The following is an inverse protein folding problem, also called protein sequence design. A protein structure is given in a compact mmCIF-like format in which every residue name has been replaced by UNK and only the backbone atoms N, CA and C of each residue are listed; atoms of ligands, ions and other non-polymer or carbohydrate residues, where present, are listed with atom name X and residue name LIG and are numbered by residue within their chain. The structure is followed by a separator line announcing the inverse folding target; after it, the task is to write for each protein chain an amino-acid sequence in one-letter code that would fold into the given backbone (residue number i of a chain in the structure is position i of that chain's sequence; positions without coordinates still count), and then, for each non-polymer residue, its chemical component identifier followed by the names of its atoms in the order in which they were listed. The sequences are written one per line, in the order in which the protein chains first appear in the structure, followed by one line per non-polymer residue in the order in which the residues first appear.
data_IF_318399798682
#
_entry.id   IF_318399798682
#
_cell.length_a   1.000
_cell.length_b   1.000
_cell.length_c   1.000
_cell.angle_alpha   90.00
_cell.angle_beta   90.00
_cell.angle_gamma   90.00
#
_symmetry.space_group_name_H-M   'P 1'
#
loop_
_entity.id
_entity.type
_entity.pdbx_description
1 polymer ?
#
# COMPACT_ATOMS: atom_id res chain seq x y z
N UNK A 1 30.32 -7.13 9.69
CA UNK A 1 28.89 -7.19 9.87
C UNK A 1 28.73 -6.16 8.39
N UNK A 2 28.25 -6.61 7.57
CA UNK A 2 27.94 -6.40 6.42
C UNK A 2 26.50 -5.32 6.57
N UNK A 3 27.14 -3.95 6.25
CA UNK A 3 25.98 -2.85 6.29
C UNK A 3 25.04 -2.97 4.74
N UNK A 4 23.86 -4.10 4.60
CA UNK A 4 23.16 -4.04 3.80
C UNK A 4 22.19 -2.74 3.34
N UNK A 5 22.25 -2.40 2.54
CA UNK A 5 21.10 -1.05 2.13
C UNK A 5 19.90 -2.15 2.29
N UNK A 6 19.05 -1.05 2.75
CA UNK A 6 17.37 -1.10 3.52
C UNK A 6 16.72 0.00 2.63
N UNK A 7 15.61 -0.18 2.35
CA UNK A 7 14.63 0.92 1.80
C UNK A 7 13.70 0.54 2.97
N UNK A 8 13.46 1.81 3.25
CA UNK A 8 11.91 1.54 4.23
C UNK A 8 11.25 2.63 3.74
N UNK A 9 9.83 1.69 3.25
CA UNK A 9 8.53 2.49 3.35
C UNK A 9 7.52 2.36 4.32
N UNK A 10 6.69 3.34 4.65
CA UNK A 10 5.88 3.88 5.29
C UNK A 10 4.55 3.32 4.85
N UNK A 11 3.50 2.61 5.18
CA UNK A 11 2.32 2.15 4.17
C UNK A 11 1.50 2.16 5.23
N UNK A 12 -0.21 2.64 4.50
CA UNK A 12 -1.07 2.87 5.21
C UNK A 12 -1.94 1.83 4.46
N UNK A 13 -3.26 1.08 5.52
CA UNK A 13 -3.92 0.06 5.11
C UNK A 13 -4.94 0.35 6.14
N UNK A 14 -6.15 0.25 4.69
CA UNK A 14 -7.93 0.70 5.77
C UNK A 14 -8.05 -0.47 5.49
N UNK A 15 -8.76 -1.03 7.23
CA UNK A 15 -10.05 -2.28 7.00
C UNK A 15 -11.16 -1.41 7.53
N UNK A 16 -11.40 -1.18 6.66
CA UNK A 16 -12.96 -0.34 5.86
C UNK A 16 -13.97 -1.42 6.27
N UNK A 17 -15.13 -1.23 7.42
CA UNK A 17 -16.18 -1.78 7.27
C UNK A 17 -17.90 -1.25 6.69
N UNK A 18 -18.52 -1.86 6.13
CA UNK A 18 -19.67 -1.62 5.37
C UNK A 18 -20.79 -1.17 7.03
N UNK A 19 -21.51 -0.39 6.42
CA UNK A 19 -22.56 -0.35 8.19
C UNK A 19 -23.45 -1.32 8.35
N UNK A 20 -23.98 -1.58 9.58
CA UNK A 20 -24.74 -2.74 9.69
C UNK A 20 -24.07 -4.03 10.10
N UNK A 21 -24.57 -4.66 9.27
CA UNK A 21 -23.87 -6.06 9.30
C UNK A 21 -22.63 -6.19 8.43
N UNK A 22 -20.90 -6.03 9.78
CA UNK A 22 -19.73 -5.50 9.11
C UNK A 22 -19.43 -6.57 7.93
N UNK A 23 -19.06 -5.92 6.86
CA UNK A 23 -17.86 -6.71 5.95
C UNK A 23 -16.85 -6.02 5.97
N UNK A 24 -16.36 -6.63 5.41
CA UNK A 24 -14.69 -5.95 5.43
C UNK A 24 -14.48 -5.61 3.78
N UNK A 25 -14.00 -4.18 3.62
CA UNK A 25 -13.50 -3.76 1.93
C UNK A 25 -12.35 -4.46 1.93
N UNK A 26 -12.39 -5.61 0.09
CA UNK A 26 -11.55 -5.99 -0.09
C UNK A 26 -10.73 -5.69 -1.22
N UNK A 27 -9.47 -5.04 -1.92
CA UNK A 27 -8.94 -5.27 -3.24
C UNK A 27 -9.14 -6.68 -3.52
N UNK A 28 -9.40 -6.89 -4.59
CA UNK A 28 -9.23 -8.28 -4.79
C UNK A 28 -8.38 -8.52 -6.15
N UNK A 29 -8.17 -7.30 -7.47
CA UNK A 29 -7.79 -7.55 -8.21
C UNK A 29 -7.77 -5.94 -8.79
N UNK A 30 -6.23 -5.85 -9.42
CA UNK A 30 -5.86 -4.18 -10.23
C UNK A 30 -5.52 -4.93 -11.59
N UNK A 31 -5.94 -3.80 -12.63
CA UNK A 31 -5.33 -3.70 -13.67
C UNK A 31 -5.18 -2.63 -14.10
N UNK A 32 -3.72 -2.70 -14.60
CA UNK A 32 -2.85 -1.49 -15.00
C UNK A 32 -3.19 -0.97 -16.53
N UNK A 33 -2.79 0.42 -16.58
CA UNK A 33 -4.14 1.37 -17.80
C UNK A 33 -3.06 0.08 -19.10
N UNK A 34 -1.86 -0.41 -18.97
CA UNK A 34 -2.02 -1.27 -20.49
C UNK A 34 -2.51 -2.69 -20.46
N UNK A 35 -3.81 -2.85 -19.62
CA UNK A 35 -4.36 -4.01 -19.20
C UNK A 35 -3.90 -5.02 -18.72
N UNK A 36 -3.00 -4.87 -18.38
CA UNK A 36 -2.38 -6.08 -17.28
C UNK A 36 -3.01 -6.43 -15.85
N UNK A 37 -3.46 -7.26 -15.74
CA UNK A 37 -4.13 -7.46 -14.21
C UNK A 37 -3.36 -8.64 -13.62
N UNK A 38 -3.55 -8.34 -12.00
CA UNK A 38 -3.09 -8.49 -10.94
C UNK A 38 -3.90 -8.92 -10.06
N UNK A 39 -3.96 -10.45 -9.49
CA UNK A 39 -4.60 -10.84 -8.10
C UNK A 39 -4.05 -10.01 -6.86
N UNK A 40 -4.90 -9.66 -6.28
CA UNK A 40 -4.15 -8.91 -4.96
C UNK A 40 -4.26 -9.38 -3.89
N UNK A 41 -5.92 -9.20 -3.60
CA UNK A 41 -6.69 -10.17 -2.29
C UNK A 41 -6.12 -9.45 -0.98
N UNK A 42 -6.00 -8.10 -0.66
CA UNK A 42 -5.23 -7.56 -0.16
C UNK A 42 -6.60 -6.39 0.74
N UNK A 43 -6.21 -5.76 2.21
CA UNK A 43 -6.73 -4.40 2.41
C UNK A 43 -6.18 -3.20 1.60
N UNK A 44 -7.40 -2.41 0.87
CA UNK A 44 -7.03 -0.90 0.51
C UNK A 44 -5.79 -0.25 1.41
N UNK A 45 -4.37 0.10 0.51
CA UNK A 45 -3.98 0.86 0.66
C UNK A 45 -2.68 1.20 0.20
N UNK A 46 -1.95 2.59 0.51
CA UNK A 46 -1.01 2.88 -0.45
C UNK A 46 0.04 2.90 0.55
N UNK A 47 1.50 3.83 -0.27
CA UNK A 47 2.15 4.20 0.46
C UNK A 47 2.40 5.80 1.00
N UNK A 48 2.96 6.22 2.21
CA UNK A 48 2.38 7.47 2.71
C UNK A 48 3.38 8.66 1.57
N UNK A 49 2.79 9.80 1.64
CA UNK A 49 4.34 10.85 0.71
C UNK A 49 4.88 11.18 2.27
N UNK A 50 6.00 11.49 1.73
CA UNK A 50 6.92 12.33 2.59
C UNK A 50 6.14 13.72 3.37
N UNK A 51 4.96 13.90 2.83
CA UNK A 51 4.32 14.92 3.78
C UNK A 51 3.51 14.74 4.47
N UNK A 52 2.78 13.32 4.24
CA UNK A 52 1.51 12.98 4.87
C UNK A 52 1.74 12.08 6.25
N UNK A 53 1.21 12.65 7.01
CA UNK A 53 0.42 11.86 8.21
C UNK A 53 -0.60 10.26 7.83
N UNK A 54 -0.34 9.42 8.98
CA UNK A 54 -1.25 8.46 8.81
C UNK A 54 -3.49 8.96 8.18
N UNK A 55 -3.33 10.03 8.89
CA UNK A 55 -4.80 10.65 8.77
C UNK A 55 -4.88 11.04 7.22
N UNK A 56 -4.20 11.83 6.87
CA UNK A 56 -3.84 12.26 5.42
C UNK A 56 -3.87 10.84 4.46
N UNK A 57 -3.08 10.20 4.77
CA UNK A 57 -2.55 9.15 3.52
C UNK A 57 -4.39 7.85 3.74
N UNK A 58 -4.92 7.84 4.95
CA UNK A 58 -6.53 7.56 4.82
C UNK A 58 -7.67 8.10 4.00
N UNK A 59 -7.34 9.27 4.25
CA UNK A 59 -8.52 10.16 3.57
C UNK A 59 -7.83 10.07 1.84
N UNK A 60 -6.81 10.38 1.53
CA UNK A 60 -6.17 10.04 0.17
C UNK A 60 -6.88 8.52 -0.57
N UNK A 61 -6.40 8.10 0.56
CA UNK A 61 -6.69 6.34 -0.18
C UNK A 61 -8.80 6.14 -0.55
N UNK A 62 -9.19 6.87 0.82
CA UNK A 62 -11.10 6.99 0.36
C UNK A 62 -10.86 7.61 -0.66
N UNK A 63 -10.25 9.06 -1.29
CA UNK A 63 -10.62 9.43 -2.32
C UNK A 63 -10.35 8.92 -3.29
N UNK A 64 -9.06 8.98 -3.85
CA UNK A 64 -8.33 8.79 -4.75
C UNK A 64 -8.62 7.68 -5.11
N UNK A 65 -8.31 6.54 -4.40
CA UNK A 65 -8.48 5.06 -4.87
C UNK A 65 -10.37 4.17 -4.77
N UNK A 66 -11.02 4.98 -3.72
CA UNK A 66 -12.20 4.21 -3.72
C UNK A 66 -12.84 5.68 -4.66
N UNK A 67 -12.51 6.50 -4.62
CA UNK A 67 -14.15 7.67 -5.17
C UNK A 67 -14.87 7.98 -4.08
N UNK A 68 -14.77 7.29 -2.66
CA UNK A 68 -15.29 8.15 -1.67
C UNK A 68 -15.23 9.60 -0.62
N UNK A 69 -16.00 10.19 -0.63
CA UNK A 69 -15.80 11.34 -0.04
C UNK A 69 -15.27 11.04 1.25
N UNK A 70 -14.54 11.88 2.39
CA UNK A 70 -13.73 11.42 3.44
C UNK A 70 -14.92 11.61 4.15
N UNK A 71 -15.83 12.33 4.44
CA UNK A 71 -17.27 12.47 5.00
C UNK A 71 -18.10 11.50 5.38
N UNK A 72 -17.58 10.37 4.32
CA UNK A 72 -18.86 8.88 4.01
C UNK A 72 -18.44 8.16 5.13
N UNK A 73 -16.97 8.29 5.38
CA UNK A 73 -16.46 7.39 6.68
C UNK A 73 -16.05 7.67 7.67
N UNK A 74 -15.76 7.29 9.36
CA UNK A 74 -15.38 7.28 10.72
C UNK A 74 -14.14 6.21 10.43
N UNK A 75 -12.95 7.17 10.41
CA UNK A 75 -11.74 6.48 11.28
C UNK A 75 -11.68 6.26 12.93
N UNK A 76 -10.74 5.14 13.36
CA UNK A 76 -10.80 4.91 14.66
C UNK A 76 -8.92 5.15 14.44
N UNK A 77 -8.64 6.36 14.63
CA UNK A 77 -7.33 6.77 14.91
C UNK A 77 -6.55 6.52 16.10
N UNK A 78 -7.18 6.18 17.25
CA UNK A 78 -6.63 6.11 18.24
C UNK A 78 -6.18 4.40 18.88
N UNK A 79 -7.03 3.74 17.83
CA UNK A 79 -6.42 1.87 17.86
C UNK A 79 -5.50 1.87 16.76
N UNK A 80 -4.39 2.94 16.01
CA UNK A 80 -3.54 1.72 14.46
C UNK A 80 -3.03 0.91 15.17
N UNK A 81 -3.14 -0.46 14.62
CA UNK A 81 -2.01 -1.53 14.65
C UNK A 81 -1.23 -1.16 13.73
N UNK A 82 0.25 -1.30 14.15
CA UNK A 82 1.65 -0.83 13.47
C UNK A 82 2.42 -2.72 13.23
N UNK A 83 2.96 -3.10 12.25
CA UNK A 83 3.71 -3.79 12.04
C UNK A 83 4.87 -3.94 11.04
N UNK A 84 5.87 -4.32 11.03
CA UNK A 84 6.75 -4.15 9.94
C UNK A 84 6.91 -5.44 8.94
N UNK A 85 6.87 -5.68 7.65
CA UNK A 85 6.88 -6.73 6.66
C UNK A 85 7.95 -6.39 5.68
N UNK A 86 9.11 -7.87 5.57
CA UNK A 86 10.71 -7.54 4.65
C UNK A 86 9.61 -8.35 3.76
N UNK A 87 10.51 -7.68 2.93
CA UNK A 87 9.73 -7.92 1.38
C UNK A 87 10.65 -7.84 0.18
N UNK A 88 11.18 -8.47 -0.95
CA UNK A 88 11.50 -7.95 -1.91
C UNK A 88 10.93 -6.98 -2.65
N UNK A 89 11.31 -5.90 -3.40
CA UNK A 89 10.03 -4.79 -3.90
C UNK A 89 10.55 -5.09 -5.51
N UNK A 90 10.02 -5.87 -6.57
CA UNK A 90 9.66 -5.32 -8.12
C UNK A 90 10.55 -4.22 -8.64
N UNK A 91 10.18 -3.10 -7.92
CA UNK A 91 10.78 -1.62 -7.84
C UNK A 91 12.09 -1.50 -7.69
N UNK A 92 13.10 -2.06 -7.01
CA UNK A 92 14.45 -1.93 -6.26
C UNK A 92 14.64 -3.64 -6.20
N UNK A 93 15.41 -4.41 -7.13
CA UNK A 93 16.01 -5.27 -7.32
C UNK A 93 17.00 -5.34 -6.28
N UNK A 94 17.01 -6.46 -5.41
CA UNK A 94 18.62 -6.48 -4.58
C UNK A 94 18.29 -5.90 -3.43
N UNK A 95 17.37 -4.80 -3.36
CA UNK A 95 17.12 -4.02 -2.21
C UNK A 95 16.09 -4.41 -1.23
N UNK A 96 16.88 -5.03 -0.52
CA UNK A 96 15.54 -5.25 0.96
C UNK A 96 15.10 -4.48 1.20
N UNK A 97 13.82 -4.48 1.29
CA UNK A 97 12.51 -3.34 1.71
C UNK A 97 11.93 -3.63 2.70
N UNK A 98 11.88 -3.14 4.13
CA UNK A 98 10.99 -3.30 5.44
C UNK A 98 9.59 -2.26 4.96
N UNK A 99 8.15 -2.67 5.00
CA UNK A 99 7.27 -1.66 5.10
C UNK A 99 6.77 -1.76 6.72
N UNK A 100 6.74 -0.62 6.79
CA UNK A 100 6.09 -0.54 8.01
C UNK A 100 4.49 0.22 7.90
N UNK A 101 3.80 -0.87 8.27
CA UNK A 101 2.33 -0.85 8.16
C UNK A 101 1.50 -0.12 9.09
N UNK A 102 0.55 0.78 8.98
CA UNK A 102 -0.21 1.36 10.01
C UNK A 102 -1.40 0.63 9.38
N UNK A 103 -2.64 -0.05 10.28
CA UNK A 103 -3.89 -0.94 9.83
C UNK A 103 -4.83 0.66 10.55
N UNK A 104 -5.41 1.49 9.76
CA UNK A 104 -6.59 2.06 10.74
C UNK A 104 -7.66 1.58 10.22
N UNK A 105 -8.72 1.24 11.16
CA UNK A 105 -10.20 0.79 11.23
C UNK A 105 -10.47 2.24 10.70
N UNK A 106 -11.76 1.70 9.86
CA UNK A 106 -12.55 2.23 9.72
C UNK A 106 -14.40 1.95 8.88
N UNK A 107 -15.25 2.75 9.58
CA UNK A 107 -16.57 2.43 9.57
C UNK A 107 -17.12 3.50 8.35
N UNK A 108 -17.67 2.42 6.97
CA UNK A 108 -18.80 3.53 6.03
C UNK A 108 -19.99 4.16 7.17
N UNK A 109 -20.03 5.60 6.98
CA UNK A 109 -21.24 6.02 8.11
C UNK A 109 -22.13 7.06 7.14
N UNK A 110 -22.00 7.05 5.92
CA UNK A 110 -23.01 8.18 4.56
C UNK A 110 -24.46 7.18 4.75
N UNK A 111 -25.39 8.04 4.82
CA UNK A 111 -26.86 7.46 4.14
C UNK A 111 -27.10 7.80 2.97
N UNK A 112 -26.32 8.45 1.92
CA UNK A 112 -26.47 8.76 0.65
C UNK A 112 -26.53 7.34 0.07
N UNK A 113 -27.68 7.03 -0.50
CA UNK A 113 -28.80 5.67 -1.00
C UNK A 113 -27.13 5.64 -2.51
N UNK A 114 -27.42 6.61 -3.25
CA UNK A 114 -26.56 6.45 -4.72
C UNK A 114 -25.20 6.19 -4.18
N UNK A 115 -24.27 6.63 -3.43
CA UNK A 115 -23.39 6.47 -2.87
C UNK A 115 -23.04 4.79 -2.89
N UNK A 116 -23.99 4.62 -1.39
CA UNK A 116 -23.71 3.27 -1.61
C UNK A 116 -24.12 2.50 -2.18
N UNK A 117 -25.14 2.47 -3.30
CA UNK A 117 -25.30 1.48 -4.49
C UNK A 117 -24.17 1.41 -5.43
N UNK A 118 -22.96 2.59 -5.28
CA UNK A 118 -22.27 2.43 -6.08
C UNK A 118 -20.64 1.59 -5.47
N UNK A 119 -21.03 2.23 -4.38
CA UNK A 119 -19.78 1.10 -3.89
C UNK A 119 -19.88 0.13 -3.07
N UNK A 120 -21.21 -0.76 -3.92
CA UNK A 120 -21.65 -2.22 -3.74
C UNK A 120 -22.39 -2.57 -2.55
N UNK A 121 -22.70 -1.34 -1.68
CA UNK A 121 -23.89 -1.70 -0.76
C UNK A 121 -25.33 -1.21 -0.80
N UNK A 122 -26.38 -1.64 -0.47
CA UNK A 122 -26.10 -2.99 0.86
C UNK A 122 -25.93 -4.27 0.38
N UNK A 123 -26.12 -4.52 -1.13
CA UNK A 123 -26.18 -6.20 -1.12
C UNK A 123 -24.35 -6.83 -1.55
N UNK A 124 -23.59 -6.25 -1.37
CA UNK A 124 -22.37 -6.36 -0.99
C UNK A 124 -21.45 -6.57 -2.66
N UNK A 125 -22.68 -6.15 -3.39
CA UNK A 125 -21.62 -6.09 -4.95
C UNK A 125 -20.86 -5.71 -5.31
N UNK A 126 -19.58 -6.67 -6.36
CA UNK A 126 -18.51 -6.33 -6.62
C UNK A 126 -18.72 -4.52 -7.40
N UNK A 127 -17.53 -3.85 -6.83
CA UNK A 127 -17.40 -2.52 -7.82
C UNK A 127 -16.00 -2.20 -8.19
N UNK A 128 -15.44 -1.06 -9.12
CA UNK A 128 -14.17 -0.93 -9.22
C UNK A 128 -14.20 1.08 -9.48
N UNK A 129 -13.28 1.52 -8.82
CA UNK A 129 -12.38 2.00 -8.81
C UNK A 129 -10.92 2.52 -9.68
N UNK A 130 -10.67 3.49 -10.66
CA UNK A 130 -9.74 4.00 -11.28
C UNK A 130 -8.66 4.89 -10.30
N UNK A 131 -7.93 4.74 -10.03
CA UNK A 131 -6.85 5.54 -9.67
C UNK A 131 -6.53 6.81 -9.96
N UNK A 132 -5.63 7.90 -9.80
CA UNK A 132 -4.78 8.80 -9.83
C UNK A 132 -3.96 8.27 -11.65
N UNK A 133 -3.19 7.20 -11.36
CA UNK A 133 -2.49 6.60 -11.85
C UNK A 133 -2.84 5.96 -13.23
N UNK A 134 -4.16 6.00 -13.62
CA UNK A 134 -5.42 5.65 -14.15
C UNK A 134 -5.40 3.76 -14.18
N UNK A 135 -4.97 2.97 -12.70
CA UNK A 135 -4.90 1.41 -12.74
C UNK A 135 -6.41 1.57 -12.06
N UNK A 136 -7.23 0.48 -12.93
CA UNK A 136 -8.55 0.31 -12.23
C UNK A 136 -8.45 -0.85 -11.44
N UNK A 137 -8.73 -0.67 -9.81
CA UNK A 137 -8.74 -1.63 -8.71
C UNK A 137 -10.42 -2.31 -8.76
N UNK A 138 -10.18 -3.20 -8.43
CA UNK A 138 -11.32 -3.92 -8.14
C UNK A 138 -11.85 -4.53 -6.70
N UNK A 139 -13.15 -4.21 -6.40
CA UNK A 139 -13.40 -4.64 -4.77
C UNK A 139 -14.62 -5.32 -4.23
N UNK A 140 -14.48 -5.78 -3.48
CA UNK A 140 -15.58 -6.82 -2.80
C UNK A 140 -15.52 -6.76 -1.18
N UNK A 141 -16.93 -6.57 -0.76
CA UNK A 141 -17.35 -6.55 0.99
C UNK A 141 -17.12 -8.21 1.22
N UNK A 142 -16.34 -8.56 2.02
CA UNK A 142 -16.08 -9.92 2.67
C UNK A 142 -16.47 -9.98 4.48
N UNK A 143 -17.03 -11.12 4.68
CA UNK A 143 -17.06 -11.61 5.59
C UNK A 143 -15.52 -12.03 6.57
N UNK A 144 -15.12 -11.27 7.48
CA UNK A 144 -13.80 -11.59 7.64
C UNK A 144 -13.13 -13.15 7.71
N UNK A 145 -14.27 -14.00 7.79
CA UNK A 145 -13.96 -15.74 7.44
C UNK A 145 -13.61 -15.84 6.05
N UNK A 146 -14.35 -14.99 5.19
CA UNK A 146 -13.83 -15.10 3.62
C UNK A 146 -12.63 -14.18 3.61
N UNK A 147 -12.06 -12.93 3.96
CA UNK A 147 -11.00 -12.85 3.78
C UNK A 147 -10.28 -13.70 4.49
N UNK A 148 -10.14 -14.14 5.71
CA UNK A 148 -8.89 -15.17 5.89
C UNK A 148 -9.01 -16.63 5.23
N UNK A 149 -10.23 -16.86 4.63
CA UNK A 149 -10.02 -17.48 3.92
C UNK A 149 -9.18 -17.76 1.88
N UNK A 150 -9.40 -16.43 1.93
CA UNK A 150 -8.11 -15.94 0.67
C UNK A 150 -7.02 -15.15 1.48
N UNK A 151 -6.26 -15.69 2.79
CA UNK A 151 -5.31 -15.29 3.11
C UNK A 151 -5.13 -13.94 3.23
N UNK A 152 -5.90 -12.94 3.14
CA UNK A 152 -5.50 -11.40 3.37
C UNK A 152 -5.26 -11.58 4.96
N UNK A 153 -4.28 -10.40 5.23
CA UNK A 153 -3.80 -9.96 5.72
C UNK A 153 -4.53 -9.08 6.51
N UNK A 154 -5.58 -9.38 7.92
CA UNK A 154 -6.11 -8.50 8.62
C UNK A 154 -6.28 -7.82 9.69
N UNK A 155 -4.73 -8.93 10.19
CA UNK A 155 -4.20 -7.86 11.89
C UNK A 155 -2.53 -7.77 11.45
N UNK A 156 -1.91 -7.01 12.49
CA UNK A 156 -0.80 -7.19 12.55
C UNK A 156 -0.27 -8.82 13.62
N UNK A 157 0.25 -9.18 11.94
CA UNK A 157 1.39 -10.25 13.12
C UNK A 157 2.41 -10.07 13.59
N UNK A 158 2.98 -10.97 14.88
CA UNK A 158 4.25 -9.94 15.36
C UNK A 158 5.50 -10.80 14.58
N UNK A 159 5.53 -9.74 13.73
CA UNK A 159 7.01 -10.06 13.02
C UNK A 159 8.42 -9.56 14.27
N UNK A 160 9.43 -10.46 14.25
CA UNK A 160 10.80 -9.67 14.72
C UNK A 160 10.80 -8.77 14.05
N UNK A 161 11.24 -7.45 15.26
CA UNK A 161 11.54 -6.27 14.97
C UNK A 161 13.22 -6.39 13.84
N UNK A 162 13.25 -5.56 12.87
CA UNK A 162 14.37 -5.48 12.33
C UNK A 162 14.65 -4.41 12.28
N UNK A 163 16.02 -4.49 12.53
CA UNK A 163 16.90 -3.24 12.77
C UNK A 163 17.20 -2.47 11.54
N UNK A 164 16.29 -1.54 11.60
CA UNK A 164 16.07 -0.36 10.11
C UNK A 164 17.23 0.85 10.83
N UNK A 165 18.48 0.72 11.30
CA UNK A 165 19.56 1.21 11.59
C UNK A 165 20.73 1.60 10.74
N UNK A 166 20.32 1.63 9.24
CA UNK A 166 21.22 1.93 8.01
C UNK A 166 21.18 3.45 7.89
N UNK A 167 21.70 3.76 7.36
CA UNK A 167 21.91 5.47 6.90
C UNK A 167 21.71 5.31 5.67
N UNK A 168 20.70 5.75 4.85
CA UNK A 168 20.14 5.85 3.94
C UNK A 168 21.48 7.10 3.24
N UNK A 169 21.74 6.70 1.90
CA UNK A 169 22.28 7.63 1.18
C UNK A 169 21.78 8.81 0.67
N UNK A 170 21.26 9.70 0.99
CA UNK A 170 20.78 10.98 1.30
C UNK A 170 21.90 11.83 0.31
N UNK A 171 21.29 12.32 -0.91
CA UNK A 171 21.88 13.18 -1.66
C UNK A 171 22.29 12.62 -3.12
N UNK A 172 22.49 11.27 -3.18
CA UNK A 172 23.71 10.49 -3.90
C UNK A 172 23.09 10.65 -5.37
N UNK A 173 23.22 11.42 -6.17
CA UNK A 173 23.14 11.07 -8.24
C UNK A 173 23.34 9.69 -8.12
N UNK A 174 23.45 9.60 -9.41
CA UNK A 174 22.93 8.38 -10.11
C UNK A 174 24.65 7.74 -10.40
N UNK A 175 25.72 8.16 -10.63
CA UNK A 175 27.02 7.67 -10.50
C UNK A 175 27.30 7.00 -9.25
N UNK A 176 27.03 8.15 -8.11
CA UNK A 176 27.45 7.51 -6.57
C UNK A 176 26.26 6.59 -6.76
N UNK A 177 25.39 6.47 -6.74
CA UNK A 177 24.29 5.43 -6.63
C UNK A 177 24.65 4.02 -7.30
N UNK A 178 24.98 3.88 -8.16
CA UNK A 178 25.90 2.90 -8.82
C UNK A 178 26.74 2.35 -8.19
N UNK A 179 27.86 3.26 -7.45
CA UNK A 179 29.21 2.81 -7.34
C UNK A 179 28.69 2.26 -6.03
N UNK A 180 27.66 2.89 -5.25
CA UNK A 180 27.10 2.32 -3.99
C UNK A 180 26.68 1.08 -3.60
N UNK A 181 25.59 0.60 -4.65
CA UNK A 181 24.43 -0.52 -5.19
C UNK A 181 25.72 -1.65 -5.13
N UNK A 182 26.68 -1.52 -6.27
CA UNK A 182 28.06 -2.19 -6.65
C UNK A 182 28.58 -2.70 -5.38
N UNK A 183 29.08 -1.64 -4.84
CA UNK A 183 29.47 -1.91 -3.20
C UNK A 183 28.86 -3.21 -2.61
N UNK A 184 27.55 -3.09 -2.24
CA UNK A 184 26.74 -3.77 -1.44
C UNK A 184 26.44 -5.30 -2.29
N UNK A 185 26.39 -5.48 -3.58
CA UNK A 185 26.28 -6.45 -4.36
C UNK A 185 25.19 -6.70 -4.91
N UNK A 186 24.39 -5.50 -5.00
CA UNK A 186 23.27 -5.15 -6.03
C UNK A 186 23.80 -4.42 -7.37
N UNK A 187 23.37 -4.99 -8.50
CA UNK A 187 23.30 -5.49 -9.65
C UNK A 187 22.55 -4.23 -10.23
N UNK A 188 23.24 -2.71 -10.18
CA UNK A 188 22.57 -1.60 -11.09
C UNK A 188 21.74 -1.80 -12.18
N UNK A 189 22.33 -2.48 -13.11
CA UNK A 189 21.72 -3.07 -14.52
C UNK A 189 20.04 -4.04 -14.35
N UNK A 190 19.68 -3.83 -13.64
CA UNK A 190 18.62 -4.79 -12.91
C UNK A 190 17.88 -3.11 -12.93
N UNK A 191 17.94 -2.01 -12.90
CA UNK A 191 17.06 -0.96 -12.61
C UNK A 191 17.00 -0.39 -14.27
N UNK A 192 15.56 -0.16 -14.19
CA UNK A 192 14.97 0.16 -15.21
C UNK A 192 14.52 -1.06 -16.51
N UNK A 193 14.51 -2.20 -15.71
CA UNK A 193 14.09 -3.10 -16.94
C UNK A 193 13.00 -4.08 -16.05
N UNK A 194 11.97 -5.12 -16.68
CA UNK A 194 10.68 -5.58 -16.20
C UNK A 194 10.08 -4.77 -14.70
N UNK A 195 9.82 -3.39 -15.91
CA UNK A 195 9.25 -2.66 -14.57
C UNK A 195 9.63 -2.48 -13.68
N UNK A 196 10.96 -2.31 -13.38
CA UNK A 196 11.64 -1.77 -11.83
C UNK A 196 11.69 -0.30 -12.63
N UNK A 197 12.06 0.42 -11.07
CA UNK A 197 12.65 1.83 -11.56
C UNK A 197 14.09 1.91 -11.95
N UNK A 198 14.14 3.05 -12.75
CA UNK A 198 15.50 3.88 -12.98
C UNK A 198 16.42 4.16 -11.92
N UNK A 199 17.43 3.65 -12.30
CA UNK A 199 18.51 4.42 -11.29
C UNK A 199 18.09 6.09 -11.06
N UNK A 200 17.95 6.14 -12.16
CA UNK A 200 17.60 7.86 -12.02
C UNK A 200 16.16 8.35 -10.71
N UNK A 201 15.26 7.77 -11.23
CA UNK A 201 14.03 7.84 -10.60
C UNK A 201 14.68 6.96 -9.36
N UNK A 202 15.11 6.50 -8.95
CA UNK A 202 15.52 5.98 -7.42
C UNK A 202 16.50 6.93 -7.02
N UNK A 203 17.81 7.24 -7.94
CA UNK A 203 18.26 9.09 -6.87
C UNK A 203 17.99 9.98 -7.26
N UNK A 204 16.35 10.48 -7.66
CA UNK A 204 15.53 11.33 -7.76
C UNK A 204 14.90 11.09 -6.33
N UNK A 205 14.32 9.93 -5.02
CA UNK A 205 14.23 9.82 -4.28
C UNK A 205 14.59 9.73 -2.33
N UNK A 206 15.85 9.81 -2.99
CA UNK A 206 17.40 10.52 -2.14
C UNK A 206 17.60 11.46 -2.14
N UNK A 207 16.65 12.53 -2.75
CA UNK A 207 17.14 14.21 -2.49
C UNK A 207 15.97 14.92 -1.71
#
# INVERSE_FOLDING_TARGET
SHKKLVRVADVVVLRLRSPGQPRLLIEVEEMLPDGRKRETCRLPGTKKEPHENTRQTAERILQEMLGISVSSAKFDLNNIERFEEEMESPSYPGVRTVYRKEIVEGVISTTDRALLQKIGLPNFAEWNAADRAGNTKFFQWMSDKTAEAKKVKLKAEASEAVSTLVRAPIGFNEEMLRTHLKSLGVDPERFGKDGAKSIKEFSAELI
#
